data_IF_832038373399
#
_entry.id   IF_832038373399
#
_cell.length_a   1.000
_cell.length_b   1.000
_cell.length_c   1.000
_cell.angle_alpha   90.00
_cell.angle_beta   90.00
_cell.angle_gamma   90.00
#
_symmetry.space_group_name_H-M   'P 1'
#
loop_
_entity.id
_entity.type
_entity.pdbx_description
1 polymer ?
#
# COMPACT_ATOMS: atom_id res chain seq x y z
N UNK A 1 16.31 25.69 -28.75
CA UNK A 1 16.72 27.11 -28.95
C UNK A 1 18.59 27.17 -28.31
N UNK A 2 19.18 29.03 -29.19
CA UNK A 2 20.40 28.71 -28.93
C UNK A 2 20.49 30.09 -29.29
N UNK A 3 21.55 30.94 -28.90
CA UNK A 3 22.29 32.22 -28.66
C UNK A 3 23.24 31.94 -29.69
N UNK A 4 23.53 32.56 -30.76
CA UNK A 4 25.07 32.97 -31.65
C UNK A 4 25.48 34.20 -31.64
N UNK A 5 26.61 34.23 -31.38
CA UNK A 5 27.49 35.97 -31.16
C UNK A 5 28.09 35.97 -32.42
N UNK A 6 27.56 36.78 -33.18
CA UNK A 6 28.21 37.57 -34.66
C UNK A 6 28.65 38.81 -34.54
N UNK A 7 29.50 39.25 -34.98
CA UNK A 7 30.30 40.47 -34.88
C UNK A 7 30.06 41.40 -34.22
N UNK A 8 29.76 40.91 -32.42
CA UNK A 8 29.73 41.53 -31.49
C UNK A 8 28.39 41.71 -30.80
N UNK A 9 27.35 41.40 -31.26
CA UNK A 9 25.89 40.83 -31.46
C UNK A 9 25.27 39.61 -31.61
N UNK A 10 24.30 39.53 -30.11
CA UNK A 10 23.94 38.28 -30.11
C UNK A 10 22.46 38.10 -30.79
N UNK A 11 22.07 37.02 -31.51
CA UNK A 11 21.44 36.77 -32.18
C UNK A 11 20.66 35.21 -32.11
N UNK A 12 19.27 35.38 -31.72
CA UNK A 12 19.02 34.45 -31.05
C UNK A 12 18.18 33.30 -32.49
N UNK A 13 18.71 31.90 -32.68
CA UNK A 13 17.99 31.14 -33.53
C UNK A 13 16.63 29.47 -32.81
N UNK A 14 16.46 29.98 -33.50
CA UNK A 14 15.21 28.17 -33.51
C UNK A 14 15.75 27.73 -34.19
N UNK A 15 15.97 26.44 -33.40
CA UNK A 15 15.97 25.20 -34.13
C UNK A 15 15.38 24.18 -34.18
N UNK A 16 15.04 24.10 -35.23
CA UNK A 16 13.26 22.54 -35.31
C UNK A 16 13.49 21.84 -36.60
N UNK A 17 13.49 20.63 -36.14
CA UNK A 17 13.24 19.66 -37.22
C UNK A 17 12.33 19.25 -38.12
N UNK A 18 12.58 19.50 -39.49
CA UNK A 18 11.18 19.75 -40.57
C UNK A 18 12.11 18.68 -41.61
N UNK A 19 11.38 16.84 -41.73
CA UNK A 19 11.20 16.00 -42.68
C UNK A 19 12.80 15.57 -42.49
N UNK A 20 13.60 15.42 -41.11
CA UNK A 20 14.72 15.13 -40.76
C UNK A 20 15.83 15.78 -41.24
N UNK A 21 15.94 17.10 -41.55
CA UNK A 21 16.83 18.33 -41.44
C UNK A 21 16.48 19.15 -40.66
N UNK A 22 17.71 19.71 -39.61
CA UNK A 22 17.61 20.66 -38.84
C UNK A 22 17.30 22.14 -39.50
N UNK A 23 16.66 22.92 -39.33
CA UNK A 23 16.21 24.10 -39.83
C UNK A 23 16.34 25.17 -38.96
N UNK A 24 17.31 26.05 -39.12
CA UNK A 24 17.63 27.22 -38.33
C UNK A 24 16.25 28.52 -38.57
N UNK A 25 15.78 29.16 -38.03
CA UNK A 25 15.43 30.19 -38.25
C UNK A 25 15.51 31.44 -37.56
N UNK A 26 15.63 32.43 -38.04
CA UNK A 26 16.52 33.52 -36.99
C UNK A 26 14.84 34.14 -36.47
N UNK A 27 15.44 34.40 -34.74
CA UNK A 27 13.65 35.38 -34.06
C UNK A 27 14.33 36.71 -33.49
N UNK A 28 15.75 36.79 -33.88
CA UNK A 28 15.72 38.14 -33.59
C UNK A 28 16.56 38.87 -32.60
N UNK A 29 17.06 40.25 -32.30
CA UNK A 29 17.82 40.72 -31.26
C UNK A 29 17.47 41.30 -30.57
N UNK A 30 17.54 41.65 -28.95
CA UNK A 30 17.24 42.76 -28.07
C UNK A 30 16.04 41.97 -27.17
N UNK A 31 15.91 42.92 -26.26
CA UNK A 31 15.14 43.12 -24.68
C UNK A 31 13.92 41.65 -25.38
N UNK A 32 12.75 42.25 -26.15
CA UNK A 32 11.50 41.25 -26.35
C UNK A 32 12.16 39.70 -26.89
N UNK A 33 13.31 39.65 -27.30
CA UNK A 33 13.72 38.33 -27.66
C UNK A 33 14.84 37.66 -26.43
N UNK A 34 15.01 38.34 -25.69
CA UNK A 34 15.42 37.75 -23.78
C UNK A 34 14.55 37.27 -23.86
N UNK A 35 13.85 38.14 -23.26
CA UNK A 35 11.90 37.84 -22.82
C UNK A 35 11.69 36.09 -23.45
N UNK A 36 11.40 36.15 -24.86
CA UNK A 36 10.96 35.16 -25.29
C UNK A 36 11.82 33.65 -24.97
N UNK A 37 13.03 33.71 -25.14
CA UNK A 37 14.51 32.96 -24.25
C UNK A 37 13.78 32.70 -23.12
N UNK A 38 13.21 33.36 -22.35
CA UNK A 38 13.57 32.96 -20.92
C UNK A 38 12.52 32.62 -20.33
N UNK A 39 11.10 32.78 -21.30
CA UNK A 39 9.91 32.33 -21.36
C UNK A 39 10.15 30.72 -21.59
N UNK A 40 10.71 29.90 -22.77
CA UNK A 40 10.90 29.15 -23.28
C UNK A 40 11.79 28.22 -22.44
N UNK A 41 12.72 28.76 -21.76
CA UNK A 41 13.71 28.14 -20.31
C UNK A 41 12.91 27.77 -19.58
N UNK A 42 12.39 28.81 -18.85
CA UNK A 42 11.18 28.40 -17.62
C UNK A 42 10.02 27.42 -18.53
N UNK A 43 9.51 27.51 -19.72
CA UNK A 43 8.50 26.18 -19.88
C UNK A 43 8.97 25.21 -20.17
N UNK A 44 10.54 25.13 -20.52
CA UNK A 44 11.45 23.59 -20.77
C UNK A 44 11.66 22.94 -19.27
N UNK A 45 11.97 23.98 -17.85
CA UNK A 45 12.09 23.28 -16.94
C UNK A 45 10.74 22.57 -16.37
N UNK A 46 9.35 23.57 -16.52
CA UNK A 46 8.19 22.41 -15.91
C UNK A 46 7.77 21.44 -16.64
N UNK A 47 8.25 21.49 -18.26
CA UNK A 47 7.96 20.02 -19.29
C UNK A 47 9.24 19.02 -18.30
N UNK A 48 10.10 19.38 -18.00
CA UNK A 48 11.34 18.44 -17.02
C UNK A 48 10.67 17.72 -16.13
N UNK A 49 9.90 18.66 -14.85
CA UNK A 49 9.45 18.43 -13.90
C UNK A 49 8.34 17.56 -13.89
N UNK A 50 7.31 18.31 -14.86
CA UNK A 50 6.00 17.38 -15.10
C UNK A 50 6.35 15.45 -15.95
N UNK A 51 7.72 15.41 -16.60
CA UNK A 51 8.10 14.75 -17.11
C UNK A 51 8.81 13.25 -16.17
N UNK A 52 9.31 14.07 -14.99
CA UNK A 52 10.29 13.45 -13.63
C UNK A 52 8.95 13.17 -12.94
N UNK A 53 7.91 13.88 -12.39
CA UNK A 53 6.80 13.15 -12.07
C UNK A 53 5.70 11.96 -12.91
N UNK A 54 5.79 11.98 -14.21
CA UNK A 54 5.04 10.90 -14.53
C UNK A 54 6.34 9.80 -14.48
N UNK A 55 7.17 9.80 -14.72
CA UNK A 55 8.23 8.81 -14.39
C UNK A 55 8.54 8.11 -12.95
N UNK A 56 7.97 8.61 -12.17
CA UNK A 56 7.93 8.58 -10.81
C UNK A 56 6.64 8.31 -10.72
N UNK A 57 5.58 8.28 -10.70
CA UNK A 57 4.21 7.72 -10.84
C UNK A 57 4.00 6.45 -11.69
N UNK A 58 4.81 6.43 -12.78
CA UNK A 58 5.01 5.18 -13.66
C UNK A 58 5.68 3.82 -12.71
N UNK A 59 7.34 4.37 -11.66
CA UNK A 59 7.87 3.14 -11.47
C UNK A 59 7.12 3.30 -10.13
N UNK A 60 6.08 3.54 -9.40
CA UNK A 60 5.05 3.86 -7.95
C UNK A 60 4.75 1.98 -8.57
N UNK A 61 3.56 2.47 -9.52
CA UNK A 61 2.67 1.83 -10.38
C UNK A 61 3.60 0.30 -10.50
N UNK A 62 4.28 0.40 -11.69
CA UNK A 62 5.16 -0.85 -11.86
C UNK A 62 5.68 -1.43 -10.70
N UNK A 63 6.28 -1.05 -9.64
CA UNK A 63 5.99 -1.63 -8.31
C UNK A 63 5.18 -2.30 -7.47
N UNK A 64 3.97 -1.59 -7.18
CA UNK A 64 3.02 -2.02 -7.33
C UNK A 64 2.00 -3.09 -7.68
N UNK A 65 2.64 -3.25 -8.76
CA UNK A 65 2.05 -4.41 -9.83
C UNK A 65 3.04 -5.63 -9.70
N UNK A 66 4.28 -5.30 -9.39
CA UNK A 66 4.63 -6.34 -9.20
C UNK A 66 4.47 -6.70 -7.59
N UNK A 67 4.46 -6.44 -6.64
CA UNK A 67 3.86 -6.80 -5.62
C UNK A 67 2.71 -7.41 -5.74
N UNK A 68 1.68 -7.21 -6.40
CA UNK A 68 0.29 -7.73 -6.30
C UNK A 68 0.54 -8.79 -7.37
N UNK A 69 1.38 -8.96 -7.97
CA UNK A 69 1.77 -10.46 -8.90
C UNK A 69 1.98 -11.21 -7.49
N UNK A 70 3.40 -10.62 -7.22
CA UNK A 70 3.63 -11.84 -5.91
C UNK A 70 3.00 -12.21 -4.82
N UNK A 71 2.21 -11.51 -4.73
CA UNK A 71 0.82 -11.44 -3.73
C UNK A 71 -0.11 -12.42 -4.11
N UNK A 72 -0.37 -12.36 -5.82
CA UNK A 72 -1.33 -13.19 -6.05
C UNK A 72 -0.91 -14.72 -6.04
N UNK A 73 0.55 -14.66 -6.60
CA UNK A 73 1.39 -15.82 -6.82
C UNK A 73 1.36 -16.78 -5.81
N UNK A 74 1.57 -15.71 -4.47
CA UNK A 74 1.51 -17.06 -3.08
C UNK A 74 0.09 -16.91 -2.69
N UNK A 75 -0.63 -16.15 -2.53
CA UNK A 75 -2.29 -16.29 -2.06
C UNK A 75 -2.58 -17.90 -3.01
N UNK A 76 -2.21 -18.24 -4.41
CA UNK A 76 -2.17 -19.24 -5.28
C UNK A 76 -2.00 -20.37 -4.95
N UNK A 77 -0.59 -20.49 -4.41
CA UNK A 77 0.13 -21.46 -3.96
C UNK A 77 -0.63 -21.90 -2.41
N UNK A 78 -1.03 -20.94 -1.51
CA UNK A 78 -1.53 -21.43 -0.43
C UNK A 78 -2.63 -21.66 -0.82
N UNK A 79 -3.73 -21.28 -1.35
CA UNK A 79 -4.94 -21.92 -2.05
C UNK A 79 -5.06 -23.69 -2.79
N UNK A 80 -4.00 -23.58 -3.27
CA UNK A 80 -3.78 -24.91 -3.94
C UNK A 80 -3.04 -25.97 -2.63
N UNK A 81 -2.46 -25.25 -1.93
CA UNK A 81 -1.75 -26.24 -0.79
C UNK A 81 -3.19 -26.69 0.21
N UNK A 82 -3.66 -25.85 0.66
CA UNK A 82 -5.31 -25.71 1.47
C UNK A 82 -6.37 -26.62 0.36
N UNK A 83 -5.95 -27.50 -1.04
CA UNK A 83 -6.81 -28.44 -1.08
C UNK A 83 -7.99 -27.43 -2.31
N UNK A 84 -7.86 -26.08 -2.96
CA UNK A 84 -8.52 -25.46 -3.67
C UNK A 84 -8.28 -25.41 -4.77
N UNK A 85 -8.71 -25.22 -6.20
CA UNK A 85 -8.83 -24.98 -7.39
C UNK A 85 -9.31 -23.92 -8.41
N UNK A 86 -9.12 -23.62 -8.72
CA UNK A 86 -9.73 -22.53 -9.85
C UNK A 86 -10.76 -23.26 -11.03
N UNK A 87 -11.66 -23.07 -10.70
CA UNK A 87 -12.78 -23.56 -11.50
C UNK A 87 -13.53 -22.04 -12.65
N UNK A 88 -13.74 -21.85 -13.83
CA UNK A 88 -14.44 -20.83 -14.28
C UNK A 88 -13.71 -19.41 -13.64
N UNK A 89 -12.67 -19.20 -13.48
CA UNK A 89 -12.24 -18.05 -12.35
C UNK A 89 -12.34 -17.77 -11.07
N UNK A 90 -13.38 -18.84 -10.26
CA UNK A 90 -13.98 -19.26 -9.08
C UNK A 90 -12.87 -19.99 -8.37
N UNK A 91 -12.36 -19.48 -7.18
CA UNK A 91 -11.77 -20.89 -6.45
C UNK A 91 -12.82 -21.83 -5.57
N UNK A 92 -12.57 -23.00 -6.58
CA UNK A 92 -13.74 -24.69 -5.42
C UNK A 92 -12.82 -25.30 -4.42
N UNK A 93 -13.25 -25.76 -3.34
CA UNK A 93 -12.78 -26.24 -2.44
C UNK A 93 -12.81 -27.88 -3.49
N UNK A 94 -11.51 -28.49 -3.85
CA UNK A 94 -12.01 -30.21 -3.99
C UNK A 94 -12.70 -30.87 -2.83
N UNK A 95 -13.42 -31.68 -3.28
CA UNK A 95 -14.18 -32.69 -2.55
C UNK A 95 -13.29 -33.81 -2.45
N UNK A 96 -12.54 -33.28 -1.27
CA UNK A 96 -11.87 -35.04 -0.40
C UNK A 96 -13.31 -35.10 0.26
N UNK A 97 -13.61 -36.37 0.36
CA UNK A 97 -14.95 -37.08 0.96
C UNK A 97 -14.63 -36.40 2.37
N UNK A 98 -16.34 -35.84 3.13
CA UNK A 98 -17.17 -35.80 3.99
C UNK A 98 -16.35 -36.15 5.04
N UNK A 99 -14.83 -36.26 5.79
CA UNK A 99 -14.22 -36.83 6.81
C UNK A 99 -13.37 -35.43 7.78
N UNK A 100 -12.56 -34.75 6.99
CA UNK A 100 -13.02 -33.32 7.80
C UNK A 100 -13.62 -32.40 8.23
N UNK A 101 -14.83 -32.35 7.72
CA UNK A 101 -15.96 -31.27 8.14
C UNK A 101 -16.52 -31.66 9.83
N UNK A 102 -16.34 -32.49 9.98
CA UNK A 102 -16.33 -32.74 12.01
C UNK A 102 -15.44 -32.27 12.78
N UNK A 103 -14.59 -31.69 12.36
CA UNK A 103 -13.76 -31.24 13.49
C UNK A 103 -13.21 -30.05 13.50
N UNK A 104 -14.16 -28.76 12.83
CA UNK A 104 -14.00 -27.65 12.09
C UNK A 104 -14.99 -26.95 12.91
N UNK A 105 -15.98 -27.96 13.95
CA UNK A 105 -17.41 -27.01 14.54
C UNK A 105 -16.91 -27.21 16.46
N UNK A 106 -15.77 -27.90 16.74
CA UNK A 106 -15.55 -27.65 17.68
C UNK A 106 -15.86 -25.58 18.18
N UNK A 107 -16.26 -25.15 18.74
CA UNK A 107 -16.67 -23.86 19.71
C UNK A 107 -15.06 -23.58 19.56
N UNK A 108 -14.81 -22.13 19.40
CA UNK A 108 -14.41 -21.48 19.88
C UNK A 108 -13.99 -22.00 21.14
N UNK A 109 -12.36 -22.31 21.44
CA UNK A 109 -12.02 -22.96 22.48
C UNK A 109 -12.10 -21.91 23.45
N UNK A 110 -12.30 -22.56 25.18
CA UNK A 110 -13.00 -21.40 26.77
C UNK A 110 -11.55 -20.59 26.27
N UNK A 111 -11.82 -19.08 26.87
CA UNK A 111 -11.15 -18.28 27.02
C UNK A 111 -9.56 -18.14 27.65
N UNK A 112 -9.61 -19.63 27.86
CA UNK A 112 -8.12 -19.93 28.50
C UNK A 112 -6.96 -20.07 27.40
N UNK A 113 -7.21 -20.70 26.07
CA UNK A 113 -6.42 -20.84 25.23
C UNK A 113 -5.49 -19.57 24.34
N UNK A 114 -6.68 -18.37 24.04
CA UNK A 114 -6.05 -17.10 24.10
C UNK A 114 -4.95 -16.54 24.72
N UNK A 115 -5.31 -16.88 26.81
CA UNK A 115 -4.56 -16.26 27.37
C UNK A 115 -2.90 -16.46 27.05
N UNK A 116 -2.92 -17.78 26.74
CA UNK A 116 -1.74 -18.59 26.99
C UNK A 116 -0.21 -17.71 25.73
N UNK A 117 -1.00 -17.61 24.21
CA UNK A 117 -0.45 -17.03 23.72
C UNK A 117 -0.64 -15.21 24.10
N UNK A 118 -1.18 -14.83 24.41
CA UNK A 118 -1.28 -13.40 24.52
C UNK A 118 0.04 -13.07 25.57
N UNK A 119 -0.06 -13.95 26.78
CA UNK A 119 1.23 -14.08 27.53
C UNK A 119 2.59 -14.37 27.39
N UNK A 120 2.45 -15.03 26.42
CA UNK A 120 3.88 -15.87 25.45
C UNK A 120 4.11 -14.60 24.44
N UNK A 121 3.49 -13.95 23.93
CA UNK A 121 3.29 -12.50 23.06
C UNK A 121 4.12 -11.25 23.33
N UNK A 122 3.64 -10.97 24.94
CA UNK A 122 3.62 -10.23 25.88
C UNK A 122 5.19 -10.42 26.65
N UNK A 123 5.41 -11.29 26.47
CA UNK A 123 6.99 -11.70 27.12
C UNK A 123 7.88 -11.75 26.57
N UNK A 124 7.40 -11.53 25.04
CA UNK A 124 8.92 -11.31 24.26
C UNK A 124 8.87 -10.37 23.59
N UNK A 125 7.91 -9.23 23.84
CA UNK A 125 7.52 -7.72 23.76
C UNK A 125 8.49 -7.18 24.72
N UNK A 126 7.95 -7.34 25.87
CA UNK A 126 8.51 -6.55 27.08
C UNK A 126 9.95 -6.88 27.28
N UNK A 127 10.32 -8.33 27.09
CA UNK A 127 11.89 -8.86 26.59
C UNK A 127 12.69 -7.80 25.86
N UNK A 128 11.97 -7.86 24.48
CA UNK A 128 13.02 -6.70 23.55
C UNK A 128 12.80 -5.05 23.75
N UNK A 129 11.90 -4.68 24.54
CA UNK A 129 11.93 -3.63 25.29
C UNK A 129 13.13 -3.36 26.35
N UNK A 130 13.39 -3.96 26.94
CA UNK A 130 14.35 -4.55 28.39
C UNK A 130 15.52 -4.72 27.79
N UNK A 131 16.21 -4.98 26.54
CA UNK A 131 17.18 -5.45 25.91
C UNK A 131 17.13 -5.42 23.97
N UNK A 132 17.06 -3.53 23.78
CA UNK A 132 17.06 -3.59 22.62
C UNK A 132 18.15 -4.15 21.67
N UNK A 133 18.33 -4.56 20.82
CA UNK A 133 19.06 -4.78 20.04
C UNK A 133 20.03 -6.42 20.26
N UNK A 134 19.41 -6.80 21.20
CA UNK A 134 19.51 -8.49 21.73
C UNK A 134 18.46 -9.32 21.02
N UNK A 135 19.35 -10.93 20.67
CA UNK A 135 18.45 -11.54 20.18
C UNK A 135 17.89 -12.22 21.58
N UNK A 136 16.68 -12.25 20.89
CA UNK A 136 15.33 -13.24 22.18
C UNK A 136 15.84 -15.01 22.47
N UNK A 137 15.90 -14.76 24.14
CA UNK A 137 16.14 -16.20 24.58
C UNK A 137 15.65 -17.26 23.91
N UNK A 138 15.78 -18.60 23.54
CA UNK A 138 15.96 -19.30 23.04
C UNK A 138 14.10 -20.38 23.32
N UNK A 139 14.65 -20.17 25.28
CA UNK A 139 13.52 -20.41 25.95
C UNK A 139 11.88 -19.64 25.74
N UNK A 140 11.92 -18.40 25.34
CA UNK A 140 10.63 -17.71 24.91
C UNK A 140 10.19 -17.73 23.63
N UNK A 141 11.22 -18.09 22.53
CA UNK A 141 10.36 -18.43 21.64
C UNK A 141 10.15 -19.75 21.04
N UNK A 142 10.46 -20.68 22.03
CA UNK A 142 10.17 -21.95 22.40
C UNK A 142 8.74 -22.35 22.40
N UNK A 143 8.53 -21.26 23.62
CA UNK A 143 7.20 -20.79 24.40
C UNK A 143 6.04 -20.67 23.51
N UNK A 144 6.48 -19.49 22.54
CA UNK A 144 5.74 -18.69 21.83
C UNK A 144 5.73 -19.57 20.58
N UNK A 145 5.78 -20.38 20.23
CA UNK A 145 6.18 -21.46 19.01
C UNK A 145 5.23 -22.29 19.19
N UNK A 146 5.34 -23.36 20.97
CA UNK A 146 4.27 -23.96 21.63
C UNK A 146 2.54 -23.41 21.47
N UNK A 147 2.67 -22.00 22.13
CA UNK A 147 1.25 -21.26 21.82
C UNK A 147 1.06 -21.09 20.90
N UNK A 148 1.39 -20.91 19.73
CA UNK A 148 1.02 -20.60 18.49
C UNK A 148 0.43 -22.12 17.51
N UNK A 149 1.76 -23.41 17.91
CA UNK A 149 1.00 -24.45 17.47
C UNK A 149 -0.30 -24.87 17.91
N UNK A 150 -0.34 -24.93 19.26
CA UNK A 150 -1.52 -25.05 20.05
C UNK A 150 -2.97 -24.00 20.12
N UNK A 151 -2.38 -23.30 19.43
CA UNK A 151 -3.97 -22.35 19.14
C UNK A 151 -3.07 -21.51 17.43
N UNK A 152 -3.50 -22.07 16.69
CA UNK A 152 -2.96 -21.65 15.27
C UNK A 152 -3.64 -20.59 14.36
N UNK A 153 -4.62 -19.78 15.12
CA UNK A 153 -5.53 -18.84 14.51
C UNK A 153 -5.10 -17.85 15.54
N UNK A 154 -4.30 -18.09 16.85
CA UNK A 154 -3.87 -16.70 17.45
C UNK A 154 -3.45 -16.27 17.27
N UNK A 155 -2.37 -16.01 16.13
CA UNK A 155 -2.02 -14.78 15.35
C UNK A 155 -2.68 -13.25 14.86
N UNK A 156 -4.31 -13.77 14.40
CA UNK A 156 -5.52 -12.96 14.19
C UNK A 156 -5.74 -12.12 14.91
N UNK A 157 -5.18 -12.41 16.55
CA UNK A 157 -5.75 -11.71 18.02
C UNK A 157 -4.64 -10.29 18.18
N UNK A 158 -3.49 -10.59 17.80
CA UNK A 158 -2.28 -9.75 18.48
C UNK A 158 -1.38 -9.93 16.67
N UNK A 159 -1.30 -10.57 16.08
CA UNK A 159 -0.23 -10.54 14.92
C UNK A 159 -0.96 -10.41 13.60
N UNK A 160 -2.41 -10.02 13.66
CA UNK A 160 -2.68 -9.36 12.33
C UNK A 160 -2.32 -8.52 11.97
N UNK A 161 -1.34 -7.94 11.49
CA UNK A 161 -0.96 -6.81 10.95
C UNK A 161 -1.77 -6.05 9.93
N UNK A 162 -2.97 -6.39 9.28
CA UNK A 162 -3.84 -6.00 8.73
C UNK A 162 -4.69 -4.92 9.95
N UNK A 163 -4.71 -5.70 11.38
CA UNK A 163 -5.60 -5.17 12.62
C UNK A 163 -4.94 -3.53 12.92
N UNK A 164 -3.23 -4.28 13.03
CA UNK A 164 -2.55 -3.13 13.90
C UNK A 164 -2.11 -1.84 12.79
N UNK A 165 -2.40 -1.73 11.25
CA UNK A 165 -2.50 -1.16 10.39
C UNK A 165 -3.61 -0.31 10.51
N UNK A 166 -5.04 -0.84 10.48
CA UNK A 166 -6.27 -0.45 10.55
C UNK A 166 -6.21 0.78 12.02
N UNK A 167 -5.95 0.27 13.16
CA UNK A 167 -5.87 1.31 14.13
C UNK A 167 -4.82 2.46 13.83
N UNK A 168 -3.56 1.99 13.53
CA UNK A 168 -2.74 3.32 13.57
C UNK A 168 -3.07 4.19 12.08
N UNK A 169 -4.40 3.87 11.17
CA UNK A 169 -4.75 4.72 10.23
C UNK A 169 -6.00 5.36 10.30
N UNK A 170 -6.28 4.64 11.34
CA UNK A 170 -7.79 5.71 12.28
C UNK A 170 -7.11 6.89 13.27
N UNK A 171 -6.19 6.52 13.64
CA UNK A 171 -5.47 7.64 14.53
C UNK A 171 -4.88 8.53 13.78
N UNK A 172 -3.98 8.43 12.76
CA UNK A 172 -3.73 9.25 11.84
C UNK A 172 -4.63 10.60 10.52
N UNK A 173 -5.91 9.74 10.57
CA UNK A 173 -6.46 10.29 9.86
C UNK A 173 -7.81 10.81 10.34
N UNK A 174 -7.66 11.00 11.72
CA UNK A 174 -8.67 11.68 12.82
C UNK A 174 -7.36 12.01 13.63
N UNK A 175 -7.10 13.10 14.48
CA UNK A 175 -6.93 13.33 16.52
C UNK A 175 -8.29 13.31 16.92
N UNK A 176 -9.16 13.96 16.00
CA UNK A 176 -10.62 14.26 17.23
C UNK A 176 -11.55 12.55 17.33
N UNK A 177 -11.63 12.10 18.77
CA UNK A 177 -12.81 10.98 18.83
C UNK A 177 -14.02 10.88 17.99
N UNK A 178 -14.87 11.59 18.25
CA UNK A 178 -15.97 11.11 17.40
C UNK A 178 -15.57 10.93 15.75
N UNK A 179 -14.52 11.77 15.10
CA UNK A 179 -14.35 11.29 13.77
C UNK A 179 -13.69 9.62 13.77
N UNK A 180 -12.56 9.57 14.89
CA UNK A 180 -12.15 7.89 14.72
C UNK A 180 -13.49 7.05 15.04
N UNK A 181 -14.12 7.41 16.02
CA UNK A 181 -15.38 6.20 16.17
C UNK A 181 -15.85 6.07 14.94
N UNK A 182 -16.43 7.22 14.04
CA UNK A 182 -17.50 7.50 13.14
C UNK A 182 -16.37 6.70 11.88
N UNK A 183 -15.52 6.40 11.71
CA UNK A 183 -14.60 5.86 10.48
C UNK A 183 -14.51 4.51 11.35
N UNK A 184 -14.75 4.37 12.19
CA UNK A 184 -14.74 2.63 12.73
C UNK A 184 -16.07 2.07 12.61
N UNK A 185 -16.65 2.79 12.61
CA UNK A 185 -17.93 2.22 12.13
C UNK A 185 -18.19 1.95 10.70
N UNK A 186 -17.79 3.32 10.10
CA UNK A 186 -17.64 2.68 8.68
C UNK A 186 -16.90 1.66 8.42
N UNK A 187 -15.95 1.66 8.94
CA UNK A 187 -15.34 0.35 8.34
C UNK A 187 -15.76 -0.95 8.66
N UNK A 188 -16.57 -1.34 10.01
CA UNK A 188 -17.76 -2.32 10.84
C UNK A 188 -18.85 -2.14 9.77
N UNK A 189 -19.30 -1.52 8.84
CA UNK A 189 -20.85 -1.28 8.26
C UNK A 189 -20.19 -1.73 6.66
N UNK A 190 -19.10 -1.36 6.36
CA UNK A 190 -18.39 -1.89 4.87
C UNK A 190 -18.27 -3.33 5.38
N UNK A 191 -17.46 -3.69 6.34
CA UNK A 191 -16.98 -5.23 6.49
C UNK A 191 -18.83 -6.22 6.34
N UNK A 192 -19.54 -5.56 7.40
CA UNK A 192 -20.92 -6.13 7.01
C UNK A 192 -21.71 -6.29 5.80
N UNK A 193 -21.60 -5.24 4.97
CA UNK A 193 -22.85 -5.09 3.33
C UNK A 193 -21.51 -6.12 2.67
N UNK A 194 -20.43 -6.64 2.91
CA UNK A 194 -19.71 -7.27 1.80
C UNK A 194 -19.78 -8.90 2.90
N UNK A 195 -20.56 -8.83 3.31
CA UNK A 195 -21.04 -10.49 4.08
C UNK A 195 -20.12 -10.97 5.38
N UNK A 196 -19.25 -10.16 5.72
CA UNK A 196 -17.68 -10.34 6.53
C UNK A 196 -18.33 -11.64 7.86
N UNK A 197 -19.68 -11.78 7.67
CA UNK A 197 -20.31 -12.88 8.88
C UNK A 197 -20.03 -13.94 8.92
N UNK A 198 -20.97 -14.30 7.77
CA UNK A 198 -21.00 -15.47 6.49
C UNK A 198 -19.83 -15.74 5.97
N UNK A 199 -18.95 -15.21 5.47
CA UNK A 199 -17.55 -15.22 4.39
C UNK A 199 -17.06 -16.20 4.94
N UNK A 200 -16.33 -16.82 4.37
CA UNK A 200 -15.02 -18.08 4.56
C UNK A 200 -13.98 -17.45 5.33
N UNK A 201 -13.00 -17.62 5.96
CA UNK A 201 -11.90 -17.17 6.34
C UNK A 201 -11.11 -16.28 5.86
N UNK A 202 -10.56 -16.51 4.08
CA UNK A 202 -10.01 -16.33 2.90
C UNK A 202 -10.82 -14.69 2.57
N UNK A 203 -11.80 -15.23 2.43
CA UNK A 203 -13.04 -13.56 1.84
C UNK A 203 -12.84 -12.62 3.24
N UNK A 204 -13.02 -13.00 4.29
CA UNK A 204 -12.93 -12.35 5.73
C UNK A 204 -11.66 -11.57 5.17
N UNK A 205 -10.14 -12.22 5.18
CA UNK A 205 -9.00 -11.53 4.58
C UNK A 205 -9.31 -10.64 3.55
N UNK A 206 -9.60 -11.08 2.68
CA UNK A 206 -9.99 -10.11 1.32
C UNK A 206 -11.19 -8.91 1.51
N UNK A 207 -12.01 -9.26 2.13
CA UNK A 207 -12.88 -8.23 3.02
C UNK A 207 -11.96 -6.81 3.75
N UNK A 208 -10.96 -7.27 4.44
CA UNK A 208 -10.87 -6.24 5.74
C UNK A 208 -9.42 -5.90 4.88
N UNK A 209 -8.86 -6.31 3.85
CA UNK A 209 -8.36 -5.87 3.09
C UNK A 209 -8.46 -4.90 1.55
N UNK A 210 -9.91 -5.08 1.88
CA UNK A 210 -10.46 -3.96 0.87
C UNK A 210 -11.11 -2.82 1.67
N UNK A 211 -11.24 -2.86 2.60
CA UNK A 211 -11.63 -1.98 4.00
C UNK A 211 -10.72 -1.14 4.09
N UNK A 212 -9.13 -1.73 4.56
CA UNK A 212 -7.87 -1.15 4.70
C UNK A 212 -7.64 -0.39 3.24
N UNK A 213 -7.70 -0.89 1.88
CA UNK A 213 -7.61 0.01 0.74
C UNK A 213 -8.63 1.47 0.96
N UNK A 214 -9.63 1.13 1.09
CA UNK A 214 -10.68 2.39 1.25
C UNK A 214 -9.66 3.46 2.32
N UNK A 215 -9.51 2.99 3.53
CA UNK A 215 -9.25 3.67 4.73
C UNK A 215 -7.76 4.62 3.86
N UNK A 216 -6.74 3.71 3.09
CA UNK A 216 -5.65 4.10 2.68
C UNK A 216 -5.63 5.43 1.67
N UNK A 217 -6.98 4.86 1.00
CA UNK A 217 -7.89 5.44 -0.35
C UNK A 217 -7.98 7.22 0.43
N UNK A 218 -9.13 7.41 1.48
CA UNK A 218 -9.24 7.95 2.21
C UNK A 218 -8.30 9.72 3.16
N UNK A 219 -7.61 9.05 3.43
CA UNK A 219 -6.15 9.00 3.77
C UNK A 219 -5.18 10.12 3.45
N UNK A 220 -4.55 9.51 1.68
CA UNK A 220 -4.45 9.91 0.94
C UNK A 220 -5.28 11.14 0.31
N UNK A 221 -6.75 11.17 0.02
CA UNK A 221 -7.20 12.17 -0.59
C UNK A 221 -7.42 13.86 0.95
N UNK A 222 -7.42 13.18 1.81
CA UNK A 222 -7.40 14.47 2.96
C UNK A 222 -5.76 14.98 2.90
N UNK A 223 -4.68 13.84 2.81
CA UNK A 223 -3.13 14.84 2.53
C UNK A 223 -3.95 15.84 1.66
N UNK A 224 -3.93 15.39 0.58
CA UNK A 224 -3.45 16.43 -0.61
C UNK A 224 -4.48 17.41 -0.22
N UNK A 225 -6.04 17.22 0.01
CA UNK A 225 -6.70 18.43 0.95
C UNK A 225 -6.09 19.08 1.17
N UNK A 226 -5.09 18.59 2.20
CA UNK A 226 -4.19 19.87 3.41
C UNK A 226 -3.38 20.56 2.77
N UNK A 227 -2.76 20.01 1.72
CA UNK A 227 -1.62 20.28 1.12
C UNK A 227 -1.78 21.81 0.00
N UNK A 228 -3.09 21.31 -0.68
CA UNK A 228 -3.35 22.67 -1.57
C UNK A 228 -4.15 23.80 -0.82
N UNK A 229 -4.35 23.30 0.24
CA UNK A 229 -4.86 24.44 1.28
C UNK A 229 -3.88 25.55 1.76
N UNK A 230 -2.34 24.80 2.21
CA UNK A 230 -1.41 25.83 1.93
C UNK A 230 -0.78 26.43 1.07
N UNK A 231 -0.61 26.48 -0.03
CA UNK A 231 -0.07 26.37 -1.32
C UNK A 231 -0.72 27.89 -1.74
N UNK A 232 -2.74 28.02 -1.28
CA UNK A 232 -3.19 29.37 -1.70
C UNK A 232 -3.24 29.79 -0.63
#
# INVERSE_FOLDING_TARGET
>A
MGWELRNGRRYYYSKKRVNGRVVSSYCGIGLLVELVATMGELSDVERRELKALRQREEAIDARLDGLGAQLQAAIKAGLQAAGFHQHKGTWRKKRMAKALAKKDNQALAPFDGITSYIDAYLNISNWEEANPGRSVPSHLRERFDAAQQANPDAWRALGDLVKLEFDRLIERASSSYPDRESIRKACEHLEAEQGYATASPLERLTIKEIVLAWLRLHEVQKQHTLAHREIA
#
